data_IF_940636870576
#
_entry.id   IF_940636870576
#
_cell.length_a   1.000
_cell.length_b   1.000
_cell.length_c   1.000
_cell.angle_alpha   90.00
_cell.angle_beta   90.00
_cell.angle_gamma   90.00
#
_symmetry.space_group_name_H-M   'P 1'
#
loop_
_entity.id
_entity.type
_entity.pdbx_description
1 polymer ?
#
# COMPACT_ATOMS: atom_id res chain seq x y z
N UNK A 1 -0.28 -1.51 16.16
CA UNK A 1 1.07 -0.91 16.30
C UNK A 1 1.64 0.34 15.82
N UNK A 2 2.10 1.08 17.37
CA UNK A 2 3.00 2.80 17.14
C UNK A 2 4.07 2.66 17.89
N UNK A 3 4.96 2.32 18.40
CA UNK A 3 6.04 2.13 19.11
C UNK A 3 7.26 1.77 18.61
N UNK A 4 7.15 1.66 17.36
CA UNK A 4 8.60 1.82 16.55
C UNK A 4 8.96 2.93 16.29
N UNK A 5 8.20 3.86 15.99
CA UNK A 5 8.71 5.24 15.62
C UNK A 5 9.04 5.64 16.67
N UNK A 6 8.76 5.91 17.29
CA UNK A 6 8.45 6.20 19.05
C UNK A 6 9.76 6.12 19.53
N UNK A 7 10.31 4.89 19.24
CA UNK A 7 11.85 4.48 19.61
C UNK A 7 12.66 4.78 18.88
N UNK A 8 12.32 5.41 17.40
CA UNK A 8 13.41 5.99 16.77
C UNK A 8 13.38 7.44 16.65
N UNK A 9 12.64 8.25 17.78
CA UNK A 9 12.93 9.43 18.06
C UNK A 9 11.78 10.75 17.62
N UNK A 10 10.76 9.75 16.83
CA UNK A 10 9.47 10.53 16.52
C UNK A 10 8.81 10.64 17.12
N UNK A 11 8.42 12.00 18.07
CA UNK A 11 7.53 12.25 19.20
C UNK A 11 6.03 12.36 18.58
N UNK A 12 6.21 13.23 17.49
CA UNK A 12 4.70 13.39 17.02
C UNK A 12 3.99 12.25 16.59
N UNK A 13 3.91 10.79 16.95
CA UNK A 13 3.21 9.68 15.90
C UNK A 13 2.04 9.65 16.46
N UNK A 14 0.67 9.97 16.01
CA UNK A 14 -0.92 9.31 16.34
C UNK A 14 -0.85 8.56 15.69
N UNK A 15 -1.03 7.26 16.16
CA UNK A 15 -1.97 6.40 15.70
C UNK A 15 -3.40 6.39 14.86
N UNK A 16 -3.48 5.87 14.16
CA UNK A 16 -4.41 5.43 13.05
C UNK A 16 -5.74 5.52 13.79
N UNK A 17 -6.56 5.78 14.43
CA UNK A 17 -8.09 5.15 15.39
C UNK A 17 -8.58 3.99 14.16
N UNK A 18 -8.76 2.92 15.04
CA UNK A 18 -9.08 1.96 13.78
C UNK A 18 -8.59 1.30 12.76
N UNK A 19 -7.52 2.18 12.43
CA UNK A 19 -6.69 2.04 10.94
C UNK A 19 -7.36 1.99 10.26
N UNK A 20 -6.89 1.38 8.66
CA UNK A 20 -7.64 1.51 7.74
C UNK A 20 -8.93 1.54 6.77
N UNK A 21 -9.12 0.06 7.58
CA UNK A 21 -10.83 -0.24 7.50
C UNK A 21 -11.49 0.82 8.10
N UNK A 22 -11.72 1.01 9.32
CA UNK A 22 -12.29 2.14 9.55
C UNK A 22 -12.04 3.89 9.25
N UNK A 23 -10.95 4.21 8.86
CA UNK A 23 -10.83 5.05 7.79
C UNK A 23 -12.33 4.91 6.76
N UNK A 24 -11.92 4.13 5.92
CA UNK A 24 -12.35 4.10 4.53
C UNK A 24 -14.07 4.12 5.36
N UNK A 25 -14.51 3.05 6.37
CA UNK A 25 -16.21 2.94 6.94
C UNK A 25 -16.38 4.41 7.11
N UNK A 26 -15.30 5.06 7.46
CA UNK A 26 -15.64 6.29 8.00
C UNK A 26 -16.28 7.65 6.50
N UNK A 27 -15.95 7.03 5.45
CA UNK A 27 -16.01 7.85 4.44
C UNK A 27 -14.75 9.08 4.12
N UNK A 28 -13.53 8.82 4.70
CA UNK A 28 -12.43 9.19 4.52
C UNK A 28 -11.96 9.61 3.38
N UNK A 29 -10.95 10.62 2.47
CA UNK A 29 -10.65 10.57 1.29
C UNK A 29 -9.85 9.38 0.74
N UNK A 30 -9.87 8.86 0.14
CA UNK A 30 -8.83 7.40 -0.26
C UNK A 30 -8.23 7.97 -2.00
N UNK A 31 -6.97 8.05 -2.50
CA UNK A 31 -6.44 8.50 -3.39
C UNK A 31 -6.33 6.87 -4.14
N UNK A 32 -6.56 6.03 -5.03
CA UNK A 32 -6.26 4.71 -5.64
C UNK A 32 -5.12 5.06 -6.74
N UNK A 33 -4.29 4.30 -5.79
CA UNK A 33 -2.81 4.10 -6.72
C UNK A 33 -3.31 3.14 -8.04
N UNK A 34 -3.61 4.14 -8.90
CA UNK A 34 -3.78 3.39 -10.33
C UNK A 34 -2.07 3.18 -11.29
N UNK A 35 -1.18 2.24 -10.20
CA UNK A 35 -0.04 2.17 -10.67
C UNK A 35 0.36 0.79 -11.51
N UNK A 36 0.32 0.87 -12.89
CA UNK A 36 0.91 -0.12 -13.68
C UNK A 36 0.48 -2.05 -13.95
N UNK A 37 -0.40 -2.16 -15.19
CA UNK A 37 -0.38 -3.22 -15.36
C UNK A 37 0.94 -4.01 -15.00
N UNK A 38 1.60 -5.24 -14.02
CA UNK A 38 2.20 -5.26 -14.12
C UNK A 38 2.29 -7.18 -14.90
N UNK A 39 1.42 -6.83 -16.10
CA UNK A 39 1.08 -8.40 -16.92
C UNK A 39 1.66 -8.17 -18.05
N UNK A 40 3.30 -8.24 -17.54
CA UNK A 40 4.26 -8.53 -18.31
C UNK A 40 4.28 -10.43 -19.24
N UNK A 41 2.81 -10.77 -19.54
CA UNK A 41 2.67 -11.54 -20.57
C UNK A 41 4.17 -11.57 -21.13
N UNK A 42 5.28 -12.61 -21.35
CA UNK A 42 5.82 -13.00 -21.56
C UNK A 42 5.66 -14.13 -22.91
N UNK A 43 5.45 -14.35 -23.83
CA UNK A 43 5.10 -15.02 -24.66
C UNK A 43 6.98 -15.27 -25.29
N UNK A 44 7.15 -16.67 -25.06
CA UNK A 44 8.77 -16.86 -26.02
C UNK A 44 8.40 -17.40 -27.46
N UNK A 45 9.70 -16.86 -27.61
CA UNK A 45 9.26 -17.65 -29.70
C UNK A 45 10.08 -19.12 -29.09
N UNK A 46 8.69 -19.97 -29.33
CA UNK A 46 9.15 -21.47 -29.98
C UNK A 46 10.22 -21.32 -31.22
N UNK A 47 11.48 -21.59 -30.81
CA UNK A 47 12.35 -21.82 -32.28
C UNK A 47 11.52 -23.04 -32.77
N UNK A 48 12.24 -23.32 -34.21
CA UNK A 48 12.15 -24.55 -34.95
C UNK A 48 11.26 -24.40 -36.28
N UNK A 49 11.47 -24.29 -37.11
CA UNK A 49 11.71 -24.72 -38.48
C UNK A 49 12.53 -24.07 -39.36
#
# INVERSE_FOLDING_TARGET
MALILRRRGIERVRPLAGGFHAWRDLGYPLVSVSGGSSARSVNAPAGDR
#
